data_IF_878957744970
#
_entry.id   IF_878957744970
#
_cell.length_a   1.000
_cell.length_b   1.000
_cell.length_c   1.000
_cell.angle_alpha   90.00
_cell.angle_beta   90.00
_cell.angle_gamma   90.00
#
_symmetry.space_group_name_H-M   'P 1'
#
loop_
_entity.id
_entity.type
_entity.pdbx_description
1 polymer ?
#
# COMPACT_ATOMS: atom_id res chain seq x y z
N UNK A 1 -9.42 49.39 43.37
CA UNK A 1 -8.73 49.69 42.29
C UNK A 1 -7.31 49.24 42.69
N UNK A 2 -6.75 49.35 44.03
CA UNK A 2 -5.21 48.84 44.37
C UNK A 2 -5.97 47.29 44.46
N UNK A 3 -6.54 46.53 45.01
CA UNK A 3 -6.56 45.13 45.28
C UNK A 3 -6.49 44.31 44.24
N UNK A 4 -7.40 44.92 42.96
CA UNK A 4 -7.81 44.26 41.88
C UNK A 4 -6.48 44.28 41.18
N UNK A 5 -5.85 45.26 41.27
CA UNK A 5 -4.32 45.33 40.37
C UNK A 5 -3.81 44.10 40.81
N UNK A 6 -3.49 44.35 42.46
CA UNK A 6 -2.43 42.89 43.16
C UNK A 6 -3.14 41.29 42.76
N UNK A 7 -4.56 41.61 42.35
CA UNK A 7 -5.03 39.97 42.31
C UNK A 7 -5.05 39.49 40.87
N UNK A 8 -4.67 40.30 39.90
CA UNK A 8 -4.66 40.63 38.17
C UNK A 8 -3.04 40.15 38.60
N UNK A 9 -2.16 41.19 39.30
CA UNK A 9 -0.70 40.52 39.09
C UNK A 9 -0.44 39.11 40.01
N UNK A 10 -1.11 38.38 39.98
CA UNK A 10 -0.69 37.00 41.35
C UNK A 10 -1.34 36.10 39.81
N UNK A 11 -2.17 36.55 39.37
CA UNK A 11 -2.63 35.54 38.06
C UNK A 11 -1.65 35.61 36.73
N UNK A 12 -0.80 36.68 36.47
CA UNK A 12 0.45 36.64 35.79
C UNK A 12 1.57 35.86 36.22
N UNK A 13 1.97 35.63 37.76
CA UNK A 13 2.95 35.08 37.96
C UNK A 13 2.77 33.49 38.23
N UNK A 14 1.80 32.96 37.83
CA UNK A 14 1.83 31.45 37.74
C UNK A 14 2.79 30.94 36.88
N UNK A 15 3.73 29.99 37.56
CA UNK A 15 4.80 29.48 36.47
C UNK A 15 4.32 28.27 35.97
N UNK A 16 4.39 28.49 34.62
CA UNK A 16 3.92 27.73 33.91
C UNK A 16 4.73 26.28 33.98
N UNK A 17 4.20 25.45 34.94
CA UNK A 17 4.67 23.87 35.22
C UNK A 17 4.35 23.39 33.83
N UNK A 18 5.59 24.05 32.67
CA UNK A 18 5.08 22.94 31.21
C UNK A 18 5.95 21.62 31.57
N UNK A 19 5.15 20.50 31.49
CA UNK A 19 5.19 19.33 31.27
C UNK A 19 6.90 18.60 30.86
N UNK A 20 7.80 18.01 31.38
CA UNK A 20 8.51 18.01 30.42
C UNK A 20 8.81 17.28 29.07
N UNK A 21 9.11 18.16 27.74
CA UNK A 21 8.74 17.39 26.19
C UNK A 21 9.29 15.81 26.43
N UNK A 22 8.33 15.08 26.32
CA UNK A 22 8.37 13.75 26.12
C UNK A 22 9.04 13.91 24.97
N UNK A 23 9.94 13.25 24.67
CA UNK A 23 10.26 12.99 23.11
C UNK A 23 10.41 11.66 22.27
N UNK A 24 9.03 12.24 21.73
CA UNK A 24 8.15 11.28 20.99
C UNK A 24 9.57 10.17 20.26
N UNK A 25 9.20 9.01 19.71
CA UNK A 25 9.66 8.24 19.07
C UNK A 25 9.90 8.71 17.78
N UNK A 26 11.32 9.06 16.10
CA UNK A 26 10.87 8.75 15.57
C UNK A 26 10.07 7.67 14.56
N UNK A 27 9.18 8.71 13.48
CA UNK A 27 8.21 7.75 13.59
C UNK A 27 9.02 7.22 11.75
N UNK A 28 9.20 6.00 11.67
CA UNK A 28 9.94 6.01 10.37
C UNK A 28 8.79 5.30 9.45
N UNK A 29 7.88 5.38 9.61
CA UNK A 29 6.57 4.88 9.19
C UNK A 29 6.19 5.19 7.70
N UNK A 30 4.88 4.75 7.34
CA UNK A 30 4.72 4.56 5.16
C UNK A 30 5.72 5.12 4.59
N UNK A 31 6.03 3.98 3.90
CA UNK A 31 6.93 3.79 3.23
C UNK A 31 6.24 3.91 1.64
N UNK A 32 6.39 5.25 1.03
CA UNK A 32 5.59 5.26 -0.67
C UNK A 32 6.65 4.41 -1.64
N UNK A 33 6.07 3.74 -2.62
CA UNK A 33 6.57 3.37 -3.52
C UNK A 33 6.13 3.94 -4.82
N UNK A 34 7.09 4.92 -5.41
CA UNK A 34 6.29 5.97 -6.12
C UNK A 34 5.93 4.87 -8.05
N UNK A 35 6.40 4.42 -8.29
CA UNK A 35 6.95 3.73 -9.59
C UNK A 35 6.72 2.82 -8.99
N UNK A 36 6.11 1.11 -9.39
CA UNK A 36 6.19 0.10 -9.52
C UNK A 36 7.20 -0.50 -10.54
N UNK A 37 7.78 -1.78 -10.34
CA UNK A 37 8.59 -2.52 -11.82
C UNK A 37 7.70 -2.24 -12.70
N UNK A 38 8.78 -1.83 -14.25
CA UNK A 38 8.42 -2.08 -15.60
C UNK A 38 7.60 -3.13 -16.24
N UNK A 39 8.58 -3.97 -15.30
CA UNK A 39 8.13 -5.66 -16.19
C UNK A 39 7.17 -6.12 -15.59
N UNK A 40 5.69 -5.14 -14.99
CA UNK A 40 4.77 -5.72 -14.83
C UNK A 40 4.27 -5.48 -15.45
N UNK A 41 2.64 -6.21 -15.52
CA UNK A 41 2.15 -6.30 -17.10
C UNK A 41 1.02 -5.12 -16.68
N UNK A 42 1.04 -4.62 -17.87
CA UNK A 42 -0.04 -3.60 -18.32
C UNK A 42 -0.95 -3.89 -18.63
N UNK A 43 -2.23 -4.28 -17.81
CA UNK A 43 -3.47 -5.00 -17.42
C UNK A 43 -4.57 -3.79 -17.67
N UNK A 44 -6.00 -3.82 -18.03
CA UNK A 44 -6.72 -3.34 -18.12
C UNK A 44 -7.64 -3.17 -17.10
N UNK A 45 -7.20 -4.22 -16.10
CA UNK A 45 -7.82 -4.84 -14.77
C UNK A 45 -9.10 -5.88 -15.35
N UNK A 46 -9.04 -6.70 -16.81
CA UNK A 46 -9.87 -7.59 -17.09
C UNK A 46 -9.16 -8.83 -16.97
N UNK A 47 -9.39 -9.55 -15.75
CA UNK A 47 -8.49 -10.86 -15.45
C UNK A 47 -9.18 -11.94 -16.24
N UNK A 48 -10.07 -11.86 -17.14
CA UNK A 48 -10.60 -12.97 -17.78
C UNK A 48 -9.95 -12.72 -19.10
N UNK A 49 -9.49 -11.16 -19.79
CA UNK A 49 -8.82 -11.27 -21.03
C UNK A 49 -7.11 -11.58 -20.76
N UNK A 50 -6.44 -10.90 -19.48
CA UNK A 50 -5.09 -11.14 -18.91
C UNK A 50 -4.78 -12.86 -18.49
N UNK A 51 -6.20 -13.56 -18.49
CA UNK A 51 -5.78 -14.85 -18.31
C UNK A 51 -5.62 -16.06 -19.17
N UNK A 52 -6.31 -15.50 -20.20
CA UNK A 52 -6.53 -15.85 -21.68
C UNK A 52 -5.27 -15.71 -21.91
N UNK A 53 -4.34 -14.73 -22.06
CA UNK A 53 -3.50 -14.20 -22.63
C UNK A 53 -2.12 -14.50 -21.65
N UNK A 54 -2.23 -14.96 -20.60
CA UNK A 54 -1.10 -15.59 -19.88
C UNK A 54 -1.05 -17.28 -20.22
N UNK A 55 -2.44 -18.02 -20.53
CA UNK A 55 -2.47 -19.19 -21.04
C UNK A 55 -1.86 -19.50 -22.31
N UNK A 56 -2.20 -18.77 -23.49
CA UNK A 56 -1.71 -18.31 -24.66
C UNK A 56 0.14 -18.17 -24.53
N UNK A 57 0.58 -17.61 -23.87
CA UNK A 57 2.00 -17.45 -23.38
C UNK A 57 2.68 -18.24 -22.52
N UNK A 58 1.76 -19.41 -22.43
CA UNK A 58 2.10 -20.85 -21.30
C UNK A 58 2.57 -20.41 -20.00
N UNK A 59 2.14 -19.17 -19.77
CA UNK A 59 1.96 -18.43 -18.11
C UNK A 59 1.41 -18.86 -16.84
N UNK A 60 1.57 -18.50 -15.90
CA UNK A 60 0.38 -18.54 -15.13
C UNK A 60 -0.23 -16.87 -14.47
N UNK A 61 -1.17 -16.22 -14.19
CA UNK A 61 -1.08 -15.17 -13.47
C UNK A 61 -0.97 -14.76 -12.05
N UNK A 62 -0.06 -13.53 -11.73
CA UNK A 62 0.29 -13.69 -10.05
C UNK A 62 -0.36 -12.19 -9.64
N UNK A 63 -1.31 -12.12 -9.09
CA UNK A 63 -1.47 -10.86 -8.30
C UNK A 63 -1.22 -10.28 -7.38
N UNK A 64 -0.63 -9.35 -7.19
CA UNK A 64 0.10 -8.68 -6.37
C UNK A 64 -0.83 -7.54 -5.45
N UNK A 65 -0.88 -7.75 -4.39
CA UNK A 65 -1.99 -6.63 -3.76
C UNK A 65 -1.00 -6.08 -2.64
N UNK A 66 -1.40 -4.56 -2.97
CA UNK A 66 -0.28 -3.54 -2.31
C UNK A 66 -1.58 -1.99 -1.82
N UNK A 67 -0.60 -1.70 -0.75
CA UNK A 67 -1.52 -0.41 -0.69
C UNK A 67 -0.11 0.77 -0.29
N UNK A 68 -0.56 1.93 -0.37
CA UNK A 68 0.18 3.01 -0.62
C UNK A 68 0.87 3.66 0.86
N UNK A 69 1.67 3.58 0.65
CA UNK A 69 2.75 4.07 2.27
C UNK A 69 2.79 2.24 2.65
N UNK A 70 2.80 1.75 2.45
CA UNK A 70 3.18 0.19 2.80
C UNK A 70 4.68 0.17 3.13
N UNK A 71 5.46 -0.15 3.67
CA UNK A 71 6.55 -0.50 4.47
C UNK A 71 7.26 -1.72 4.13
N UNK A 72 6.27 -2.63 4.49
CA UNK A 72 6.08 -4.31 4.08
C UNK A 72 6.43 -3.95 2.12
N UNK A 73 5.20 -3.48 1.50
CA UNK A 73 5.11 -3.50 -0.10
C UNK A 73 6.21 -3.03 -0.83
N UNK A 74 6.90 -1.76 -0.04
CA UNK A 74 8.30 -1.26 -0.45
C UNK A 74 9.42 -2.19 -0.17
N UNK A 75 9.63 -2.71 0.88
CA UNK A 75 10.50 -3.84 1.27
C UNK A 75 10.33 -5.16 0.00
N UNK A 76 9.21 -5.66 -0.51
CA UNK A 76 9.17 -6.37 -1.45
C UNK A 76 9.46 -6.05 -2.63
N UNK A 77 9.37 -4.93 -3.19
CA UNK A 77 9.43 -4.20 -4.44
C UNK A 77 11.17 -3.88 -4.80
N UNK A 78 11.93 -3.49 -3.46
CA UNK A 78 13.15 -2.81 -2.94
C UNK A 78 13.97 -3.89 -3.32
N UNK A 79 13.68 -4.99 -2.91
CA UNK A 79 14.71 -6.52 -2.25
C UNK A 79 14.04 -7.88 -3.65
N UNK A 80 13.12 -7.45 -3.26
CA UNK A 80 12.66 -9.31 -4.26
C UNK A 80 12.39 -8.90 -5.75
N UNK A 81 11.24 -7.98 -5.66
CA UNK A 81 11.22 -7.56 -7.16
C UNK A 81 12.43 -6.39 -8.05
N UNK A 82 13.59 -6.24 -7.24
CA UNK A 82 14.49 -5.84 -7.79
C UNK A 82 15.64 -6.80 -7.97
N UNK A 83 15.46 -8.36 -7.23
CA UNK A 83 16.53 -9.42 -8.07
C UNK A 83 16.68 -10.23 -9.30
N UNK A 84 17.57 -9.79 -9.60
CA UNK A 84 17.64 -10.46 -11.32
C UNK A 84 16.92 -12.04 -11.42
N UNK A 85 17.78 -12.88 -10.74
CA UNK A 85 16.98 -14.25 -10.58
C UNK A 85 15.71 -14.27 -9.80
N UNK A 86 14.86 -13.53 -9.47
CA UNK A 86 13.77 -13.51 -9.22
C UNK A 86 12.98 -12.94 -10.30
N UNK A 87 13.13 -11.86 -10.98
CA UNK A 87 12.62 -11.65 -12.12
C UNK A 87 12.99 -12.21 -12.99
N UNK A 88 13.90 -12.80 -13.59
CA UNK A 88 13.68 -13.65 -14.53
C UNK A 88 13.06 -15.08 -14.53
N UNK A 89 12.86 -15.29 -13.57
CA UNK A 89 11.80 -16.58 -12.96
C UNK A 89 10.45 -15.95 -13.35
N UNK A 90 10.17 -14.62 -12.54
CA UNK A 90 8.83 -13.94 -12.67
C UNK A 90 8.46 -14.13 -13.71
N UNK A 91 8.96 -13.35 -14.93
CA UNK A 91 8.90 -13.03 -16.13
C UNK A 91 8.65 -14.24 -17.49
N UNK A 92 9.33 -14.87 -17.02
CA UNK A 92 9.28 -16.39 -17.63
C UNK A 92 7.93 -17.35 -17.63
N UNK A 93 7.41 -17.11 -16.13
CA UNK A 93 6.26 -18.37 -15.60
C UNK A 93 5.18 -17.45 -15.17
N UNK A 94 5.51 -16.03 -15.15
CA UNK A 94 4.01 -15.43 -14.87
C UNK A 94 3.69 -14.42 -15.56
N UNK A 95 2.66 -13.99 -15.60
CA UNK A 95 1.67 -12.52 -15.86
C UNK A 95 1.70 -11.67 -14.80
N UNK A 96 2.62 -10.46 -13.79
CA UNK A 96 2.25 -10.44 -12.83
C UNK A 96 1.63 -9.01 -13.09
N UNK A 97 0.66 -8.84 -12.47
CA UNK A 97 -0.53 -7.79 -11.86
C UNK A 97 -0.97 -7.95 -10.59
N UNK A 98 -0.33 -6.02 -10.97
CA UNK A 98 -0.75 -5.08 -9.36
C UNK A 98 -2.12 -4.90 -8.80
N UNK A 99 -2.73 -5.12 -8.15
CA UNK A 99 -4.12 -4.67 -7.47
C UNK A 99 -4.18 -3.84 -6.07
N UNK A 100 -4.42 -2.51 -6.04
CA UNK A 100 -3.97 -1.67 -4.77
C UNK A 100 -5.32 -1.74 -3.85
N UNK A 101 -5.63 -2.43 -2.80
CA UNK A 101 -6.14 -3.09 -1.54
C UNK A 101 -7.05 -2.48 -1.47
N UNK A 102 -6.79 -0.48 -1.64
CA UNK A 102 -7.85 0.56 -1.65
C UNK A 102 -7.90 1.33 -3.04
N UNK A 103 -7.66 0.39 -3.68
CA UNK A 103 -7.89 2.05 -5.07
C UNK A 103 -9.28 1.39 -5.85
N UNK A 104 -9.20 1.80 -6.89
CA UNK A 104 -10.77 2.25 -7.11
C UNK A 104 -11.05 2.31 -8.91
N UNK A 105 -10.03 1.62 -9.43
CA UNK A 105 -9.98 1.24 -10.83
C UNK A 105 -11.37 -0.35 -10.75
N UNK A 106 -11.97 0.08 -12.06
CA UNK A 106 -12.58 -0.83 -12.60
C UNK A 106 -12.31 -2.16 -12.58
N UNK A 107 -12.49 -3.35 -12.40
CA UNK A 107 -11.97 -4.75 -12.25
C UNK A 107 -13.28 -5.57 -12.90
N UNK A 108 -12.81 -6.47 -13.49
CA UNK A 108 -13.53 -7.76 -14.19
C UNK A 108 -12.69 -9.20 -13.77
N UNK A 109 -13.51 -9.81 -12.78
CA UNK A 109 -12.92 -11.09 -12.86
C UNK A 109 -13.18 -12.14 -13.88
N UNK A 110 -12.25 -13.32 -13.27
CA UNK A 110 -12.47 -14.77 -14.51
C UNK A 110 -13.61 -15.12 -14.91
N UNK A 111 -15.26 -14.59 -14.07
CA UNK A 111 -16.46 -15.04 -13.79
C UNK A 111 -17.22 -13.69 -14.64
N UNK A 112 -16.86 -12.83 -14.99
CA UNK A 112 -17.28 -11.57 -15.88
C UNK A 112 -18.09 -10.95 -14.82
N UNK A 113 -17.52 -10.86 -13.35
CA UNK A 113 -17.95 -10.14 -12.07
C UNK A 113 -17.15 -8.68 -11.94
N UNK A 114 -18.00 -7.80 -12.02
CA UNK A 114 -17.41 -6.35 -11.87
C UNK A 114 -16.95 -5.98 -10.19
N UNK A 115 -15.87 -5.59 -10.11
CA UNK A 115 -15.23 -4.77 -8.97
C UNK A 115 -14.78 -3.55 -9.11
N UNK A 116 -14.45 -3.20 -7.87
CA UNK A 116 -13.59 -1.83 -7.41
C UNK A 116 -12.37 -2.82 -6.94
N UNK A 117 -11.27 -2.35 -7.48
CA UNK A 117 -10.03 -3.22 -6.57
C UNK A 117 -10.28 -3.74 -5.11
N UNK A 118 -10.54 -2.21 -4.29
CA UNK A 118 -10.92 -2.76 -3.13
C UNK A 118 -12.31 -3.59 -2.91
N UNK A 119 -13.38 -3.59 -3.66
CA UNK A 119 -14.22 -4.54 -3.50
C UNK A 119 -13.74 -6.09 -4.01
N UNK A 120 -12.73 -6.18 -4.88
CA UNK A 120 -11.93 -7.34 -5.56
C UNK A 120 -11.34 -8.04 -4.24
N UNK A 121 -10.85 -6.56 -3.36
CA UNK A 121 -9.59 -7.39 -2.21
C UNK A 121 -10.23 -7.88 -1.31
N UNK A 122 -11.55 -7.25 -0.88
CA UNK A 122 -12.54 -7.66 0.40
C UNK A 122 -13.13 -9.26 -0.56
N UNK A 123 -13.57 -9.06 -1.37
CA UNK A 123 -14.00 -10.78 -2.04
C UNK A 123 -13.51 -11.50 -1.84
N UNK A 124 -12.01 -11.43 -2.04
CA UNK A 124 -10.99 -12.18 -2.02
C UNK A 124 -10.41 -12.42 -0.79
N UNK A 125 -10.99 -12.04 0.62
CA UNK A 125 -10.53 -11.91 1.93
C UNK A 125 -9.29 -11.47 1.89
N UNK A 126 -8.28 -10.19 1.39
CA UNK A 126 -7.06 -10.00 1.60
C UNK A 126 -7.64 -8.86 2.87
N UNK A 127 -6.52 -9.08 3.61
CA UNK A 127 -6.56 -8.65 4.66
C UNK A 127 -5.20 -7.75 5.45
N UNK A 128 -3.91 -8.18 4.58
CA UNK A 128 -2.71 -7.50 4.68
C UNK A 128 -2.09 -7.40 3.64
N UNK A 129 -1.16 -6.28 3.38
CA UNK A 129 -0.47 -6.25 2.12
C UNK A 129 1.02 -6.41 3.04
N UNK A 130 2.24 -6.51 1.90
CA UNK A 130 1.59 -7.03 0.59
C UNK A 130 1.04 -8.99 0.48
N UNK A 131 0.36 -9.27 -0.27
CA UNK A 131 -0.51 -10.42 -0.20
C UNK A 131 0.04 -10.80 -1.88
N UNK A 132 0.31 -12.21 -1.78
CA UNK A 132 0.46 -12.50 -3.26
C UNK A 132 -0.38 -13.81 -3.64
N UNK A 133 -1.64 -13.76 -4.92
CA UNK A 133 -1.90 -14.95 -5.57
C UNK A 133 -1.85 -15.44 -6.61
N UNK A 134 -1.97 -16.80 -6.77
CA UNK A 134 -1.52 -17.47 -7.99
C UNK A 134 -2.73 -18.28 -8.61
#
# INVERSE_FOLDING_TARGET
MRILFLIVSLLFFQPSLAAPEVKEGDYFGAKVVDVLPDWFKTTFMDFSEDLEEATDENKHVMIYFHQNGCPYCAKLVEDNFSDEAIIAKLQKDFDVIETNMWGDRDLVDWTGKEFSEKEFSAFMKVQFTPTILF
#
